data_IF_405413677489
#
_entry.id   IF_405413677489
#
_cell.length_a   1.000
_cell.length_b   1.000
_cell.length_c   1.000
_cell.angle_alpha   90.00
_cell.angle_beta   90.00
_cell.angle_gamma   90.00
#
_symmetry.space_group_name_H-M   'P 1'
#
loop_
_entity.id
_entity.type
_entity.pdbx_description
1 polymer ?
#
# COMPACT_ATOMS: atom_id res chain seq x y z
N UNK A 1 -3.29 25.95 -10.92
CA UNK A 1 -2.18 25.62 -10.09
C UNK A 1 -2.57 24.23 -9.84
N UNK A 2 -1.52 23.46 -9.98
CA UNK A 2 -2.01 22.00 -9.60
C UNK A 2 -1.89 21.51 -8.30
N UNK A 3 -2.70 20.87 -7.56
CA UNK A 3 -3.29 20.79 -6.51
C UNK A 3 -1.95 19.50 -6.07
N UNK A 4 -0.97 20.04 -4.66
CA UNK A 4 -0.50 18.65 -4.01
C UNK A 4 -1.10 17.86 -3.47
N UNK A 5 -0.66 16.66 -3.58
CA UNK A 5 -1.30 15.62 -2.56
C UNK A 5 -0.02 14.95 -2.24
N UNK A 6 -0.94 14.65 -0.79
CA UNK A 6 -0.36 14.31 0.34
C UNK A 6 -0.41 12.82 0.71
N UNK A 7 0.28 12.17 0.69
CA UNK A 7 0.03 10.20 1.37
C UNK A 7 1.13 10.09 2.31
N UNK A 8 0.77 10.19 3.43
CA UNK A 8 1.55 10.09 4.48
C UNK A 8 2.09 8.38 4.80
N UNK A 9 3.12 8.45 4.85
CA UNK A 9 3.57 6.54 5.28
C UNK A 9 3.18 6.31 6.63
N UNK A 10 2.44 5.71 7.16
CA UNK A 10 1.66 4.87 7.83
C UNK A 10 3.06 3.92 9.18
N UNK A 11 3.97 3.67 8.81
CA UNK A 11 5.01 2.89 8.75
C UNK A 11 5.95 4.20 10.04
N UNK A 12 5.38 5.46 9.79
CA UNK A 12 6.60 6.44 10.47
C UNK A 12 5.24 7.04 11.78
N UNK A 13 4.13 6.16 11.76
CA UNK A 13 2.80 6.73 12.59
C UNK A 13 3.07 6.38 14.31
N UNK A 14 2.65 6.95 15.37
CA UNK A 14 2.55 6.67 16.69
C UNK A 14 1.34 5.96 16.82
N UNK A 15 1.74 4.15 16.82
CA UNK A 15 0.83 3.35 16.89
C UNK A 15 0.23 3.37 18.76
N UNK A 16 0.66 4.34 19.57
CA UNK A 16 0.36 4.38 21.11
C UNK A 16 -1.17 5.47 20.89
N UNK A 17 -1.04 6.30 19.72
CA UNK A 17 -2.21 7.25 19.31
C UNK A 17 -2.56 7.18 17.94
N UNK A 18 -2.75 5.84 17.47
CA UNK A 18 -3.15 5.18 16.24
C UNK A 18 -4.21 6.20 15.77
N UNK A 19 -5.75 5.81 16.85
CA UNK A 19 -7.10 6.36 16.68
C UNK A 19 -6.70 8.20 16.16
N UNK A 20 -5.97 8.56 16.95
CA UNK A 20 -6.06 10.34 17.30
C UNK A 20 -5.21 10.62 15.40
N UNK A 21 -4.23 9.73 15.19
CA UNK A 21 -3.41 9.89 14.36
C UNK A 21 -3.92 9.75 13.30
N UNK A 22 -5.17 8.61 12.68
CA UNK A 22 -5.77 8.70 11.69
C UNK A 22 -6.34 9.46 11.72
N UNK A 23 -7.10 9.82 12.82
CA UNK A 23 -8.51 10.73 12.21
C UNK A 23 -8.25 12.17 12.39
N UNK A 24 -6.81 12.53 12.68
CA UNK A 24 -6.42 13.78 12.49
C UNK A 24 -6.17 13.80 10.57
N UNK A 25 -5.34 13.26 10.59
CA UNK A 25 -4.72 12.74 9.08
C UNK A 25 -6.18 12.82 8.81
N UNK A 26 -7.25 12.26 8.56
CA UNK A 26 -8.14 12.26 7.49
C UNK A 26 -8.48 13.95 6.66
N UNK A 27 -8.39 15.04 7.64
CA UNK A 27 -9.05 15.90 6.94
C UNK A 27 -7.56 16.92 6.06
N UNK A 28 -6.23 15.85 6.81
CA UNK A 28 -5.03 16.84 6.02
C UNK A 28 -4.34 16.24 4.66
N UNK A 29 -4.55 14.87 4.42
CA UNK A 29 -4.21 13.72 3.61
C UNK A 29 -5.17 13.68 2.33
N UNK A 30 -4.81 12.83 1.30
CA UNK A 30 -5.58 12.39 -0.11
C UNK A 30 -5.71 11.16 0.03
N UNK A 31 -4.45 10.43 0.79
CA UNK A 31 -4.29 9.40 0.90
C UNK A 31 -3.27 8.56 1.60
N UNK A 32 -3.60 7.38 1.97
CA UNK A 32 -2.58 7.16 3.12
C UNK A 32 -1.03 6.03 2.18
N UNK A 33 -0.36 5.78 2.83
CA UNK A 33 0.75 5.20 2.28
C UNK A 33 1.09 4.19 3.17
N UNK A 34 1.29 2.57 2.92
CA UNK A 34 0.96 1.18 3.37
C UNK A 34 2.71 0.50 3.28
N UNK A 35 3.37 0.87 4.21
CA UNK A 35 4.54 -0.39 3.54
C UNK A 35 4.69 -1.93 3.99
N UNK A 36 4.18 -2.58 2.81
CA UNK A 36 4.47 -3.95 3.71
C UNK A 36 5.76 -4.23 3.17
N UNK A 37 6.66 -5.18 3.79
CA UNK A 37 7.96 -5.86 3.37
C UNK A 37 7.30 -7.19 4.12
N UNK A 38 8.63 -8.28 3.72
CA UNK A 38 8.60 -9.15 3.98
C UNK A 38 9.84 -9.76 4.45
N UNK A 39 10.95 -8.82 5.02
CA UNK A 39 12.17 -9.34 5.40
C UNK A 39 12.88 -10.01 4.49
N UNK A 40 12.75 -10.53 3.55
CA UNK A 40 13.72 -10.91 2.51
C UNK A 40 14.12 -9.80 1.30
N UNK A 41 13.20 -9.02 0.71
CA UNK A 41 13.41 -8.15 -0.29
C UNK A 41 14.07 -7.15 0.91
N UNK A 42 13.81 -6.53 1.48
CA UNK A 42 14.27 -5.46 2.55
C UNK A 42 14.74 -6.33 4.10
N UNK A 43 15.82 -5.75 5.27
CA UNK A 43 15.57 -6.48 5.71
C UNK A 43 14.77 -5.44 7.29
N UNK A 44 13.36 -6.02 6.74
CA UNK A 44 12.64 -5.35 7.78
C UNK A 44 11.08 -5.50 7.81
N UNK A 45 10.52 -5.74 8.42
CA UNK A 45 9.07 -6.09 9.09
C UNK A 45 7.86 -5.68 9.71
N UNK A 46 7.69 -4.24 8.79
CA UNK A 46 6.79 -3.16 9.57
C UNK A 46 5.01 -3.67 9.55
N UNK A 47 4.31 -3.26 8.36
CA UNK A 47 2.85 -3.62 8.62
C UNK A 47 2.63 -4.46 7.71
N UNK A 48 1.61 -5.48 8.33
CA UNK A 48 1.29 -6.22 7.82
C UNK A 48 -0.23 -6.22 7.22
N UNK A 49 -0.74 -6.58 5.82
CA UNK A 49 -2.46 -6.18 5.04
C UNK A 49 -3.23 -6.13 6.26
N UNK A 50 -3.54 -7.04 7.38
CA UNK A 50 -4.55 -6.94 7.95
C UNK A 50 -4.15 -5.31 8.48
N UNK A 51 -3.48 -5.18 8.47
CA UNK A 51 -3.46 -3.15 9.24
C UNK A 51 -4.26 -2.25 8.35
N UNK A 52 -4.53 -2.36 6.82
CA UNK A 52 -5.58 -1.36 5.80
C UNK A 52 -6.77 -1.86 6.47
N UNK A 53 -7.00 -3.11 7.28
CA UNK A 53 -8.44 -3.46 7.85
C UNK A 53 -8.82 -2.19 9.20
N UNK A 54 -7.37 -2.44 9.67
CA UNK A 54 -7.77 -1.72 10.52
C UNK A 54 -7.64 0.51 10.92
N UNK A 55 -7.17 0.63 9.63
CA UNK A 55 -7.15 2.24 8.75
C UNK A 55 -8.47 2.33 8.39
N UNK A 56 -9.14 1.17 7.46
CA UNK A 56 -10.44 1.09 6.71
C UNK A 56 -11.68 1.31 7.88
N UNK A 57 -11.68 1.51 9.33
CA UNK A 57 -12.19 1.06 10.34
C UNK A 57 -12.97 2.86 10.77
N UNK A 58 -11.55 3.44 10.53
CA UNK A 58 -11.52 5.05 10.95
C UNK A 58 -11.85 6.00 9.86
N UNK A 59 -10.86 5.57 8.59
CA UNK A 59 -10.93 6.29 7.35
C UNK A 59 -11.62 5.77 6.21
N UNK A 60 -12.02 6.44 5.30
CA UNK A 60 -12.87 5.89 3.79
C UNK A 60 -11.55 6.70 2.87
N UNK A 61 -10.42 7.62 3.63
CA UNK A 61 -9.46 7.66 2.61
C UNK A 61 -9.01 6.52 1.44
N UNK A 62 -8.69 6.64 0.43
CA UNK A 62 -7.88 5.92 -0.68
C UNK A 62 -6.61 5.37 0.22
N UNK A 63 -6.09 3.90 -0.18
CA UNK A 63 -4.71 3.63 0.54
C UNK A 63 -3.88 2.97 -0.70
N UNK A 64 -2.48 2.89 -0.45
CA UNK A 64 -1.66 2.57 -1.31
C UNK A 64 -0.59 1.50 -0.99
N UNK A 65 -0.78 0.37 -0.96
CA UNK A 65 0.34 -0.29 -0.47
C UNK A 65 1.33 -0.68 -1.34
N UNK A 66 2.60 -0.24 -0.94
CA UNK A 66 3.56 -0.15 -1.92
C UNK A 66 4.44 -1.74 -1.30
N UNK A 67 4.62 -2.52 -1.82
CA UNK A 67 4.85 -3.77 -1.83
C UNK A 67 6.45 -4.14 -2.17
N UNK A 68 7.39 -4.05 -0.82
CA UNK A 68 8.72 -4.30 -1.20
C UNK A 68 8.95 -6.00 -0.35
N UNK A 69 8.47 -6.55 -1.61
CA UNK A 69 8.60 -8.60 -0.81
C UNK A 69 9.24 -8.98 -2.12
N UNK A 70 9.21 -10.18 -2.20
CA UNK A 70 10.05 -10.89 -2.79
C UNK A 70 8.95 -11.73 -4.16
N UNK A 71 8.11 -12.42 -3.23
CA UNK A 71 7.01 -12.87 -3.90
C UNK A 71 5.57 -11.80 -3.91
N UNK A 72 5.58 -10.81 -5.45
CA UNK A 72 4.69 -9.87 -5.38
C UNK A 72 3.35 -10.73 -6.04
N UNK A 73 3.06 -12.15 -6.84
CA UNK A 73 2.05 -12.42 -7.04
C UNK A 73 1.30 -13.14 -5.78
N UNK A 74 2.05 -14.15 -4.41
CA UNK A 74 0.88 -13.78 -3.40
C UNK A 74 0.31 -12.63 -2.54
N UNK A 75 1.32 -11.26 -2.60
CA UNK A 75 0.70 -10.34 -1.75
C UNK A 75 -0.19 -9.29 -2.71
N UNK A 76 -0.43 -9.35 -3.67
CA UNK A 76 -1.36 -8.77 -4.74
C UNK A 76 -2.56 -9.40 -4.37
N UNK A 77 -2.59 -11.20 -4.42
CA UNK A 77 -3.72 -12.23 -4.19
C UNK A 77 -4.31 -11.33 -3.01
N UNK A 78 -2.98 -11.47 -1.87
CA UNK A 78 -4.15 -10.71 -0.76
C UNK A 78 -4.34 -9.31 -0.58
N UNK A 79 -3.97 -8.54 -1.09
CA UNK A 79 -3.93 -7.11 -1.50
C UNK A 79 -5.40 -6.93 -2.16
N UNK A 80 -5.72 -7.54 -3.08
CA UNK A 80 -7.10 -7.79 -4.20
C UNK A 80 -8.14 -8.47 -2.64
N UNK A 81 -8.31 -9.40 -2.17
CA UNK A 81 -8.92 -9.47 -1.21
C UNK A 81 -9.44 -8.40 -0.43
N UNK A 82 -8.12 -7.47 0.43
CA UNK A 82 -8.37 -6.34 1.38
C UNK A 82 -9.10 -5.29 0.54
N UNK A 83 -9.16 -5.69 -0.48
CA UNK A 83 -9.46 -4.05 -1.67
C UNK A 83 -8.35 -2.91 -0.91
N UNK A 84 -7.20 -2.69 -1.24
CA UNK A 84 -6.27 -1.82 -1.13
C UNK A 84 -6.17 -0.75 -1.49
N UNK A 85 -7.29 -0.52 -2.82
CA UNK A 85 -7.10 0.87 -3.78
C UNK A 85 -6.38 1.03 -4.58
N UNK A 86 -4.73 1.06 -4.55
CA UNK A 86 -3.37 0.80 -5.35
C UNK A 86 -2.32 -0.09 -4.72
N UNK A 87 -2.52 -0.71 -6.05
CA UNK A 87 -1.09 -1.79 -5.23
C UNK A 87 0.01 -1.52 -6.19
N UNK A 88 1.29 -0.92 -5.35
CA UNK A 88 2.80 -0.50 -6.19
C UNK A 88 3.85 -1.99 -5.99
N UNK A 89 4.08 -2.10 -6.96
CA UNK A 89 5.27 -3.05 -7.05
C UNK A 89 6.46 -2.26 -7.31
N UNK A 90 7.73 -3.40 -7.11
CA UNK A 90 8.93 -2.87 -7.62
C UNK A 90 9.12 -3.42 -8.93
N UNK A 91 9.64 -3.11 -9.51
CA UNK A 91 10.03 -3.61 -11.15
C UNK A 91 11.07 -4.77 -11.05
N UNK A 92 11.68 -5.07 -9.69
CA UNK A 92 12.57 -5.79 -10.00
C UNK A 92 12.62 -7.25 -10.01
N UNK A 93 11.03 -7.24 -9.02
CA UNK A 93 10.70 -8.43 -9.07
C UNK A 93 9.18 -8.90 -9.53
N UNK A 94 8.63 -8.04 -10.49
CA UNK A 94 8.01 -8.71 -11.40
C UNK A 94 8.42 -8.72 -12.87
N UNK A 95 9.79 -8.96 -13.08
CA UNK A 95 9.96 -9.03 -14.73
C UNK A 95 9.49 -10.27 -15.35
N UNK A 96 8.87 -10.47 -16.55
CA UNK A 96 8.28 -11.36 -16.89
C UNK A 96 6.41 -11.33 -16.05
N UNK A 97 6.47 -11.19 -15.14
CA UNK A 97 4.76 -10.82 -14.53
C UNK A 97 4.52 -9.37 -14.64
N UNK A 98 5.03 -8.57 -14.69
CA UNK A 98 4.26 -7.08 -14.60
C UNK A 98 2.57 -6.99 -15.70
N UNK A 99 2.70 -7.58 -16.98
CA UNK A 99 1.26 -7.13 -17.20
C UNK A 99 0.40 -7.95 -17.07
N UNK A 100 0.30 -9.27 -16.68
CA UNK A 100 -0.42 -10.04 -15.87
C UNK A 100 -1.02 -9.60 -14.32
N UNK A 101 -0.08 -9.14 -13.64
CA UNK A 101 -0.53 -8.83 -12.32
C UNK A 101 -1.32 -7.44 -12.44
N UNK A 102 -0.55 -6.31 -13.57
CA UNK A 102 -1.57 -5.43 -13.65
C UNK A 102 -2.64 -5.30 -14.06
N UNK A 103 -2.55 -6.34 -14.86
CA UNK A 103 -4.16 -6.76 -15.41
C UNK A 103 -5.18 -6.79 -14.31
N UNK A 104 -4.52 -8.11 -13.60
CA UNK A 104 -5.25 -9.20 -12.48
C UNK A 104 -5.60 -7.84 -11.22
N UNK A 105 -4.80 -6.63 -11.15
CA UNK A 105 -5.14 -5.62 -10.14
C UNK A 105 -6.36 -4.70 -11.22
N UNK A 106 -6.19 -4.40 -12.32
CA UNK A 106 -7.44 -3.95 -12.92
C UNK A 106 -8.60 -4.77 -13.21
N UNK A 107 -8.66 -6.39 -13.17
CA UNK A 107 -9.92 -6.82 -13.46
C UNK A 107 -10.48 -6.66 -12.01
N UNK A 108 -9.95 -6.74 -10.93
CA UNK A 108 -10.46 -6.39 -9.62
C UNK A 108 -10.94 -4.87 -9.35
N UNK A 109 -11.04 -4.22 -9.90
CA UNK A 109 -11.21 -2.83 -9.61
C UNK A 109 -10.72 -1.87 -9.02
N UNK A 110 -9.04 -2.33 -8.93
CA UNK A 110 -8.19 -1.69 -8.06
C UNK A 110 -7.35 -0.97 -9.09
N UNK A 111 -6.17 0.20 -8.07
CA UNK A 111 -5.12 0.36 -9.59
C UNK A 111 -3.71 0.06 -9.06
N UNK A 112 -3.30 -0.29 -10.19
CA UNK A 112 -1.77 -0.58 -10.05
C UNK A 112 -0.55 0.72 -10.10
N UNK A 113 0.43 0.42 -9.79
CA UNK A 113 1.82 1.42 -9.72
C UNK A 113 3.22 0.55 -10.04
N UNK A 114 3.80 0.95 -9.94
CA UNK A 114 5.82 0.31 -10.54
C UNK A 114 6.02 1.37 -9.90
N UNK A 115 7.02 0.88 -8.79
CA UNK A 115 8.32 1.97 -9.00
C UNK A 115 9.82 0.74 -8.28
N UNK A 116 10.61 2.17 -9.33
CA UNK A 116 12.26 1.58 -8.66
C UNK A 116 12.38 1.00 -7.60
N UNK A 117 13.27 0.28 -7.32
CA UNK A 117 14.47 0.16 -6.05
C UNK A 117 15.55 0.96 -6.16
N UNK A 118 15.30 2.18 -5.47
CA UNK A 118 16.11 3.48 -5.53
C UNK A 118 17.84 2.98 -3.96
#
# INVERSE_FOLDING_TARGET
MSTVHFSPSLMCMNLDKFTQEITFLNDHAQSYHIDIMDGHFVPNIPLPPWFIGEVRKLSSLPMSAHLMVTDPTFWVDQLIAIKCDYICMHAEVINGLAFRLIDQIHEAGLKAGGCPQS
#
